data_IF_507144227083
#
_entry.id   IF_507144227083
#
_cell.length_a   1.000
_cell.length_b   1.000
_cell.length_c   1.000
_cell.angle_alpha   90.00
_cell.angle_beta   90.00
_cell.angle_gamma   90.00
#
_symmetry.space_group_name_H-M   'P 1'
#
loop_
_entity.id
_entity.type
_entity.pdbx_description
1 polymer ?
#
# COMPACT_ATOMS: atom_id res chain seq x y z
N UNK A 1 -44.71 -31.87 32.18
CA UNK A 1 -43.50 -32.50 31.39
C UNK A 1 -43.17 -31.51 29.84
N UNK A 2 -42.66 -30.44 30.05
CA UNK A 2 -42.25 -29.68 29.13
C UNK A 2 -40.83 -29.44 28.70
N UNK A 3 -40.14 -29.36 30.06
CA UNK A 3 -38.69 -29.29 30.09
C UNK A 3 -37.85 -30.10 29.36
N UNK A 4 -37.63 -31.05 29.05
CA UNK A 4 -36.88 -32.03 28.31
C UNK A 4 -36.62 -31.71 26.60
N UNK A 5 -37.79 -30.95 25.88
CA UNK A 5 -37.31 -30.60 24.47
C UNK A 5 -36.67 -29.41 24.16
N UNK A 6 -36.41 -28.53 24.90
CA UNK A 6 -35.45 -27.07 25.01
C UNK A 6 -34.65 -27.42 25.09
N UNK A 7 -33.57 -28.82 26.52
CA UNK A 7 -32.29 -28.79 26.40
C UNK A 7 -31.95 -29.89 25.35
N UNK A 8 -32.63 -30.39 24.24
CA UNK A 8 -32.19 -30.75 23.08
C UNK A 8 -31.70 -29.71 22.30
N UNK A 9 -32.43 -28.91 21.87
CA UNK A 9 -32.61 -27.73 21.21
C UNK A 9 -31.01 -27.05 20.99
N UNK A 10 -30.86 -26.32 22.95
CA UNK A 10 -29.91 -25.79 22.99
C UNK A 10 -28.43 -27.23 23.09
N UNK A 11 -28.47 -28.13 22.93
CA UNK A 11 -27.35 -29.18 22.57
C UNK A 11 -27.22 -29.13 21.08
N UNK A 12 -28.05 -28.94 20.55
CA UNK A 12 -27.96 -29.13 19.04
C UNK A 12 -27.23 -27.28 18.29
N UNK A 13 -27.86 -26.59 19.27
CA UNK A 13 -27.32 -24.90 18.79
C UNK A 13 -25.84 -25.16 18.73
N UNK A 14 -25.59 -25.95 20.24
CA UNK A 14 -24.12 -26.36 20.83
C UNK A 14 -23.10 -26.82 19.87
N UNK A 15 -24.22 -27.95 19.48
CA UNK A 15 -22.74 -28.75 18.45
C UNK A 15 -22.99 -28.02 17.40
N UNK A 16 -23.88 -27.42 16.35
CA UNK A 16 -23.16 -26.72 15.20
C UNK A 16 -22.29 -25.50 15.33
N UNK A 17 -22.34 -24.65 16.44
CA UNK A 17 -21.37 -23.74 16.71
C UNK A 17 -20.13 -24.13 17.06
N UNK A 18 -20.06 -25.55 17.48
CA UNK A 18 -18.80 -26.61 17.47
C UNK A 18 -18.12 -26.70 16.33
N UNK A 19 -18.99 -27.00 15.55
CA UNK A 19 -19.38 -27.11 14.08
C UNK A 19 -18.67 -26.37 13.36
N UNK A 20 -19.33 -24.91 13.31
CA UNK A 20 -18.98 -23.49 12.49
C UNK A 20 -17.06 -23.12 13.09
N UNK A 21 -16.96 -23.22 14.68
CA UNK A 21 -15.64 -22.80 14.99
C UNK A 21 -13.89 -23.75 14.08
N UNK A 22 -14.39 -25.60 14.07
CA UNK A 22 -13.58 -25.98 13.78
C UNK A 22 -13.83 -25.86 11.94
N UNK A 23 -14.92 -25.74 11.13
CA UNK A 23 -15.24 -25.22 10.00
C UNK A 23 -13.96 -24.12 9.87
N UNK A 24 -14.46 -22.88 10.50
CA UNK A 24 -13.79 -21.72 10.41
C UNK A 24 -12.17 -22.06 10.22
N UNK A 25 -11.99 -22.67 10.82
CA UNK A 25 -10.59 -23.48 11.83
C UNK A 25 -9.63 -24.07 10.36
N UNK A 26 -10.21 -25.16 9.59
CA UNK A 26 -9.88 -25.74 8.91
C UNK A 26 -10.04 -24.52 7.31
N UNK A 27 -10.97 -23.78 7.25
CA UNK A 27 -10.72 -22.60 6.23
C UNK A 27 -10.03 -21.49 6.30
N UNK A 28 -9.53 -21.13 7.02
CA UNK A 28 -8.81 -20.10 8.13
C UNK A 28 -7.27 -20.87 7.59
N UNK A 29 -7.06 -21.71 7.67
CA UNK A 29 -5.69 -22.37 7.67
C UNK A 29 -5.61 -23.15 6.29
N UNK A 30 -6.10 -23.43 5.73
CA UNK A 30 -6.46 -23.15 4.16
C UNK A 30 -5.96 -22.20 3.05
N UNK A 31 -6.54 -20.86 3.57
CA UNK A 31 -7.06 -19.81 2.26
C UNK A 31 -6.30 -18.23 2.94
N UNK A 32 -6.82 -18.39 4.26
CA UNK A 32 -6.04 -17.20 4.91
C UNK A 32 -4.66 -16.84 4.77
N UNK A 33 -3.87 -18.26 5.74
CA UNK A 33 -2.29 -18.23 5.61
C UNK A 33 -1.42 -18.44 4.32
N UNK A 34 -1.70 -18.55 2.97
CA UNK A 34 -1.54 -18.22 1.92
C UNK A 34 -1.77 -16.78 1.56
N UNK A 35 -2.22 -16.37 1.64
CA UNK A 35 -3.13 -15.00 1.30
C UNK A 35 -2.10 -14.01 2.04
N UNK A 36 -2.04 -14.19 3.06
CA UNK A 36 -1.12 -12.91 4.43
C UNK A 36 0.02 -13.09 3.74
N UNK A 37 0.62 -14.48 3.73
CA UNK A 37 2.42 -14.56 3.25
C UNK A 37 2.07 -12.94 2.00
N UNK A 38 1.34 -13.04 1.08
CA UNK A 38 1.83 -11.93 0.17
C UNK A 38 1.86 -10.43 0.71
N UNK A 39 0.88 -10.12 2.30
CA UNK A 39 0.91 -9.02 2.63
C UNK A 39 2.01 -8.88 3.32
N UNK A 40 3.03 -9.62 4.35
CA UNK A 40 3.84 -9.74 4.86
C UNK A 40 5.25 -9.30 3.78
N UNK A 41 5.27 -9.51 2.77
CA UNK A 41 6.10 -9.22 1.80
C UNK A 41 6.55 -8.29 1.44
N UNK A 42 5.35 -6.79 1.74
CA UNK A 42 5.05 -5.66 1.19
C UNK A 42 6.47 -5.15 2.16
N UNK A 43 7.45 -4.59 2.07
CA UNK A 43 8.86 -4.22 2.97
C UNK A 43 8.13 -3.21 3.94
N UNK A 44 7.85 -3.56 5.27
CA UNK A 44 7.60 -2.55 6.10
C UNK A 44 8.97 -1.59 6.49
N UNK A 45 8.40 -0.77 5.83
CA UNK A 45 9.81 0.55 5.99
C UNK A 45 10.03 0.91 7.48
N UNK A 46 10.64 -0.33 8.33
CA UNK A 46 11.05 -0.37 9.50
C UNK A 46 12.09 -0.83 9.75
N UNK A 47 13.22 -0.79 8.75
CA UNK A 47 14.40 -0.74 9.27
C UNK A 47 14.91 0.13 10.12
N UNK A 48 15.55 0.41 11.11
CA UNK A 48 16.36 1.32 11.66
C UNK A 48 17.62 0.85 11.23
N UNK A 49 18.05 1.85 10.24
CA UNK A 49 19.63 1.88 10.18
C UNK A 49 20.83 1.77 10.95
N UNK A 50 21.41 1.24 11.50
CA UNK A 50 22.80 1.24 12.22
C UNK A 50 23.55 1.28 10.45
N UNK A 51 24.31 2.11 10.43
CA UNK A 51 25.01 2.60 9.71
C UNK A 51 26.72 1.80 9.81
N UNK A 52 26.56 0.84 8.81
CA UNK A 52 27.75 -0.27 8.51
C UNK A 52 28.50 0.82 7.31
N UNK A 53 29.45 0.94 7.31
CA UNK A 53 29.97 1.86 5.98
C UNK A 53 30.97 0.52 5.66
N UNK A 54 31.02 -0.15 4.81
CA UNK A 54 31.90 -0.63 4.15
C UNK A 54 31.83 -0.67 2.79
N UNK A 55 32.89 -0.83 1.62
CA UNK A 55 33.23 -1.14 0.41
C UNK A 55 32.43 -1.10 -0.39
N UNK A 56 32.82 0.50 -1.61
CA UNK A 56 32.62 0.08 -3.12
C UNK A 56 32.94 -0.99 -4.03
N UNK A 57 32.30 -1.83 -3.88
CA UNK A 57 32.43 -3.05 -4.83
C UNK A 57 31.88 -2.55 -6.47
N UNK A 58 32.82 -3.00 -7.27
CA UNK A 58 32.44 -2.39 -8.38
C UNK A 58 31.11 -2.52 -9.07
N UNK A 59 30.33 -1.29 -10.00
CA UNK A 59 29.06 -1.76 -10.47
C UNK A 59 28.72 -2.95 -11.99
N UNK A 60 27.92 -3.67 -10.70
CA UNK A 60 27.68 -4.57 -12.48
C UNK A 60 26.61 -3.48 -13.18
N UNK A 61 26.93 -3.72 -14.93
CA UNK A 61 25.56 -3.02 -15.67
C UNK A 61 24.27 -2.35 -15.21
N UNK A 62 24.39 -1.47 -14.66
CA UNK A 62 23.09 -0.56 -14.34
C UNK A 62 22.07 -0.68 -15.05
N UNK A 63 20.64 -1.76 -14.91
CA UNK A 63 19.33 -2.08 -15.98
C UNK A 63 18.98 -0.80 -16.22
N UNK A 64 19.49 -0.38 -17.38
CA UNK A 64 18.96 1.14 -17.95
C UNK A 64 17.40 1.28 -17.46
N UNK A 65 17.48 2.31 -16.87
CA UNK A 65 16.23 2.52 -16.36
C UNK A 65 15.39 3.30 -17.21
N UNK A 66 14.35 2.83 -18.08
CA UNK A 66 13.87 3.60 -19.14
C UNK A 66 12.78 4.48 -18.56
N UNK A 67 13.61 5.92 -18.89
CA UNK A 67 12.60 7.03 -18.34
C UNK A 67 11.79 7.54 -19.11
N UNK A 68 10.83 7.88 -18.92
CA UNK A 68 9.93 8.60 -19.89
C UNK A 68 9.02 9.55 -19.08
N UNK A 69 9.32 10.55 -20.40
CA UNK A 69 8.25 11.79 -19.82
C UNK A 69 7.29 11.71 -19.59
N UNK A 70 6.60 12.10 -18.69
CA UNK A 70 4.95 11.93 -18.00
C UNK A 70 4.55 13.40 -17.63
N UNK A 71 3.30 14.05 -18.10
CA UNK A 71 2.78 14.79 -17.49
C UNK A 71 2.15 14.22 -15.95
N UNK A 72 2.39 15.15 -14.51
CA UNK A 72 1.87 14.85 -13.68
C UNK A 72 0.97 16.24 -13.51
N UNK A 73 -0.29 15.93 -12.66
CA UNK A 73 -1.40 17.30 -12.57
C UNK A 73 -0.98 17.04 -11.15
N UNK A 74 -0.85 18.58 -10.73
CA UNK A 74 -0.85 19.24 -9.79
C UNK A 74 -2.21 20.22 -9.58
N UNK A 75 -2.79 20.30 -8.09
CA UNK A 75 -3.56 21.74 -7.77
C UNK A 75 -2.55 23.10 -8.21
N UNK A 76 -3.61 23.96 -8.97
CA UNK A 76 -3.02 25.44 -8.75
C UNK A 76 -2.88 25.95 -7.35
N UNK A 77 -2.86 27.19 -7.04
CA UNK A 77 -2.35 27.65 -5.74
C UNK A 77 -3.36 27.97 -5.29
N UNK A 78 -5.09 28.01 -5.88
CA UNK A 78 -5.89 27.87 -5.32
C UNK A 78 -7.06 26.74 -5.31
N UNK A 79 -6.32 25.19 -5.25
CA UNK A 79 -6.76 24.50 -5.48
C UNK A 79 -8.38 23.64 -6.55
N UNK A 80 -8.57 24.88 -7.46
CA UNK A 80 -9.22 24.74 -8.60
C UNK A 80 -9.31 24.03 -9.68
N UNK A 81 -7.84 24.13 -10.34
CA UNK A 81 -7.66 23.51 -11.26
C UNK A 81 -6.25 22.50 -11.03
N UNK A 82 -6.39 21.96 -11.92
CA UNK A 82 -5.18 21.14 -12.22
C UNK A 82 -4.10 21.64 -13.68
N UNK A 83 -2.75 21.79 -12.90
CA UNK A 83 -1.67 22.18 -13.79
C UNK A 83 -0.98 21.10 -14.02
N UNK A 84 -0.23 20.43 -15.07
CA UNK A 84 0.17 19.95 -15.75
C UNK A 84 1.69 20.34 -15.55
N UNK A 85 2.75 19.18 -15.08
CA UNK A 85 3.93 19.26 -14.34
C UNK A 85 4.54 17.86 -15.25
N UNK A 86 5.85 18.37 -16.36
CA UNK A 86 6.49 17.31 -17.15
C UNK A 86 7.11 16.94 -16.48
N UNK A 87 7.50 15.66 -15.93
CA UNK A 87 8.62 14.68 -15.76
C UNK A 87 9.14 13.75 -15.59
N UNK A 88 10.26 13.37 -15.92
CA UNK A 88 10.73 12.12 -16.14
C UNK A 88 10.95 11.13 -15.04
N UNK A 89 10.44 10.20 -14.82
CA UNK A 89 10.05 9.04 -14.01
C UNK A 89 10.23 7.41 -15.07
N UNK A 90 11.04 7.16 -13.75
CA UNK A 90 11.28 5.04 -14.48
C UNK A 90 10.02 4.51 -14.21
N UNK A 91 10.00 3.68 -15.83
CA UNK A 91 9.02 2.86 -15.83
C UNK A 91 8.47 1.59 -14.90
N UNK A 92 9.90 1.37 -14.23
CA UNK A 92 9.76 0.34 -13.55
C UNK A 92 9.62 -0.06 -12.05
N UNK A 93 8.63 -0.21 -11.05
CA UNK A 93 8.19 -1.38 -10.84
C UNK A 93 7.21 -1.46 -12.03
N UNK A 94 6.26 -0.32 -12.00
CA UNK A 94 5.29 -0.12 -13.09
C UNK A 94 5.28 1.79 -12.77
N UNK A 95 4.95 2.40 -14.60
CA UNK A 95 4.50 3.61 -14.81
C UNK A 95 3.45 4.26 -13.77
N UNK A 96 2.61 3.77 -13.41
CA UNK A 96 1.44 4.25 -12.88
C UNK A 96 2.10 4.39 -11.03
N UNK A 97 2.65 3.17 -11.01
CA UNK A 97 3.14 3.66 -9.44
C UNK A 97 4.09 4.44 -9.26
N UNK A 98 4.79 4.62 -10.34
CA UNK A 98 5.89 5.38 -10.01
C UNK A 98 5.49 6.91 -10.13
N UNK A 99 4.04 7.54 -11.23
CA UNK A 99 3.55 8.37 -11.14
C UNK A 99 2.91 9.00 -9.77
N UNK A 100 2.00 7.91 -8.88
CA UNK A 100 1.81 8.09 -7.60
C UNK A 100 3.02 8.39 -6.49
N UNK A 101 3.57 7.96 -6.79
CA UNK A 101 4.76 7.99 -5.78
C UNK A 101 5.45 9.80 -6.32
N UNK A 102 5.59 9.81 -7.39
CA UNK A 102 5.79 11.23 -7.46
C UNK A 102 4.96 12.50 -7.03
N UNK A 103 3.73 12.35 -7.41
CA UNK A 103 2.36 12.83 -7.32
C UNK A 103 2.54 13.54 -5.34
N UNK A 104 2.56 12.11 -5.01
CA UNK A 104 3.20 12.27 -3.46
C UNK A 104 4.01 13.19 -2.92
N UNK A 105 4.89 12.98 -3.50
CA UNK A 105 6.24 14.24 -3.41
C UNK A 105 5.78 15.44 -3.84
N UNK A 106 4.96 16.02 -4.45
CA UNK A 106 4.01 17.01 -4.83
C UNK A 106 5.27 17.96 -5.86
N UNK A 107 4.86 19.16 -6.12
CA UNK A 107 5.32 20.18 -7.31
C UNK A 107 6.93 20.18 -7.13
N UNK A 108 7.49 20.13 -8.09
CA UNK A 108 8.74 20.72 -7.96
C UNK A 108 8.84 22.42 -7.39
N UNK A 109 8.03 23.19 -7.55
CA UNK A 109 8.11 24.61 -7.60
C UNK A 109 7.09 24.66 -6.83
N UNK A 110 7.27 24.80 -5.32
CA UNK A 110 6.00 25.26 -4.16
C UNK A 110 5.32 26.71 -5.09
N UNK A 111 4.70 26.51 -5.51
CA UNK A 111 3.12 27.77 -5.32
C UNK A 111 2.90 28.14 -4.39
N UNK A 112 4.05 29.29 -3.53
CA UNK A 112 4.11 29.92 -2.81
C UNK A 112 3.40 31.37 -3.82
N UNK A 113 2.15 31.04 -3.02
CA UNK A 113 0.92 32.20 -3.50
C UNK A 113 1.60 33.36 -1.96
N UNK A 114 2.80 34.01 -1.85
CA UNK A 114 2.79 35.19 -1.23
C UNK A 114 2.03 36.62 -2.68
N UNK A 115 0.78 37.03 -2.14
CA UNK A 115 0.60 37.96 -2.42
C UNK A 115 1.48 39.33 -3.15
N UNK A 116 1.44 39.38 -4.17
CA UNK A 116 2.23 40.41 -4.84
C UNK A 116 1.71 41.78 -4.14
N UNK A 117 1.88 41.98 -2.98
CA UNK A 117 1.43 43.36 -2.80
C UNK A 117 2.49 44.43 -3.31
N UNK A 118 2.37 45.07 -4.14
CA UNK A 118 3.03 45.95 -5.12
C UNK A 118 2.39 47.09 -4.13
N UNK A 119 3.69 47.78 -3.46
CA UNK A 119 4.05 48.65 -2.61
C UNK A 119 4.69 49.73 -3.92
#
# INVERSE_FOLDING_TARGET
LKKKRNNLKIIFILLILVVIVIFSYLIFNKFIVPIWERYTERPIVTKEIPYEEEEIKEVQPVPIEEMVEVNLYFSDSQAMYLVPEKRKISQIPSLARQAVIELIKGPAKLFISFPSTNI
#
